data_IF_608825997065
#
_entry.id   IF_608825997065
#
_cell.length_a   1.000
_cell.length_b   1.000
_cell.length_c   1.000
_cell.angle_alpha   90.00
_cell.angle_beta   90.00
_cell.angle_gamma   90.00
#
_symmetry.space_group_name_H-M   'P 1'
#
loop_
_entity.id
_entity.type
_entity.pdbx_description
1 polymer ?
#
# COMPACT_ATOMS: atom_id res chain seq x y z
N UNK A 1 51.11 -44.33 11.11
CA UNK A 1 50.17 -44.60 12.13
C UNK A 1 48.62 -43.81 12.11
N UNK A 2 48.89 -42.80 11.21
CA UNK A 2 47.74 -41.99 10.84
C UNK A 2 46.83 -43.02 10.10
N UNK A 3 47.16 -43.64 8.75
CA UNK A 3 47.15 -44.26 8.29
C UNK A 3 46.34 -45.66 8.24
N UNK A 4 46.56 -46.33 9.25
CA UNK A 4 46.35 -47.26 10.20
C UNK A 4 45.42 -47.61 11.05
N UNK A 5 45.25 -46.17 11.36
CA UNK A 5 44.01 -45.71 12.79
C UNK A 5 42.87 -45.27 11.56
N UNK A 6 43.02 -44.68 10.51
CA UNK A 6 42.07 -44.53 9.38
C UNK A 6 41.26 -45.30 8.78
N UNK A 7 42.06 -46.88 8.41
CA UNK A 7 41.64 -48.31 8.12
C UNK A 7 40.69 -48.87 9.22
N UNK A 8 41.42 -48.31 10.42
CA UNK A 8 40.67 -49.15 11.69
C UNK A 8 39.25 -48.67 11.57
N UNK A 9 39.24 -47.03 11.67
CA UNK A 9 37.76 -46.56 11.79
C UNK A 9 36.79 -46.63 10.48
N UNK A 10 37.42 -46.37 9.57
CA UNK A 10 36.83 -47.04 7.88
C UNK A 10 36.29 -48.64 8.49
N UNK A 11 36.89 -49.49 8.92
CA UNK A 11 36.46 -51.02 8.70
C UNK A 11 35.46 -50.90 10.32
N UNK A 12 35.19 -50.37 11.55
CA UNK A 12 34.46 -50.37 12.21
C UNK A 12 32.96 -49.68 11.54
N UNK A 13 33.67 -48.59 10.70
CA UNK A 13 32.22 -48.00 10.13
C UNK A 13 31.34 -49.05 9.00
N UNK A 14 31.65 -50.30 8.52
CA UNK A 14 31.20 -51.07 7.88
C UNK A 14 29.83 -51.68 8.49
N UNK A 15 29.16 -51.93 8.27
CA UNK A 15 27.72 -52.43 8.83
C UNK A 15 28.00 -53.61 8.50
N UNK A 16 27.49 -54.74 10.38
CA UNK A 16 28.49 -55.88 10.49
C UNK A 16 27.26 -56.53 9.34
N UNK A 17 27.58 -57.79 9.25
CA UNK A 17 27.41 -58.71 8.32
C UNK A 17 25.65 -59.20 8.36
N UNK A 18 25.57 -59.16 10.09
CA UNK A 18 24.20 -59.39 10.45
C UNK A 18 23.09 -57.72 9.94
N UNK A 19 23.52 -57.03 9.64
CA UNK A 19 23.13 -55.96 9.64
C UNK A 19 22.53 -55.69 8.20
N UNK A 20 23.81 -55.75 6.89
CA UNK A 20 23.17 -56.59 6.20
C UNK A 20 22.59 -57.48 5.37
N UNK A 21 22.35 -58.35 6.03
CA UNK A 21 21.28 -59.55 5.69
C UNK A 21 20.06 -59.18 6.36
N UNK A 22 19.94 -58.40 7.78
CA UNK A 22 18.75 -57.60 8.04
C UNK A 22 18.38 -57.12 7.05
N UNK A 23 18.92 -55.94 6.26
CA UNK A 23 18.47 -55.16 5.34
C UNK A 23 18.12 -55.48 4.15
N UNK A 24 18.95 -57.33 3.55
CA UNK A 24 18.60 -57.11 2.58
C UNK A 24 16.88 -58.62 2.49
N UNK A 25 16.74 -58.71 3.98
CA UNK A 25 15.60 -59.60 4.64
C UNK A 25 14.41 -58.32 4.15
N UNK A 26 14.80 -57.24 4.71
CA UNK A 26 13.94 -56.01 4.34
C UNK A 26 13.22 -55.80 3.48
N UNK A 27 14.36 -55.24 2.78
CA UNK A 27 14.24 -54.87 0.74
C UNK A 27 13.47 -55.89 0.17
N UNK A 28 13.67 -57.65 0.51
CA UNK A 28 12.87 -58.93 -0.22
C UNK A 28 11.20 -58.81 0.67
N UNK A 29 11.10 -58.12 2.10
CA UNK A 29 9.74 -57.88 2.09
C UNK A 29 9.16 -57.17 1.40
N UNK A 30 9.94 -56.16 1.20
CA UNK A 30 9.27 -54.64 0.74
C UNK A 30 8.83 -54.85 -1.07
N UNK A 31 9.66 -55.79 -1.61
CA UNK A 31 9.51 -56.75 -2.96
C UNK A 31 8.46 -57.91 -2.77
N UNK A 32 8.20 -58.25 -2.19
CA UNK A 32 7.13 -59.43 -1.64
C UNK A 32 5.77 -58.39 -1.56
N UNK A 33 5.46 -57.31 -1.55
CA UNK A 33 4.36 -56.42 -1.46
C UNK A 33 3.10 -56.57 -2.45
N UNK A 34 1.94 -57.11 -2.26
CA UNK A 34 1.04 -57.66 -3.09
C UNK A 34 1.12 -56.19 -4.16
N UNK A 35 0.95 -56.68 -5.33
CA UNK A 35 0.51 -55.72 -6.60
C UNK A 35 -0.52 -54.62 -6.42
N UNK A 36 -0.07 -53.54 -5.83
CA UNK A 36 -1.11 -52.26 -5.72
C UNK A 36 -1.81 -52.27 -7.26
N UNK A 37 -3.35 -51.88 -6.95
CA UNK A 37 -3.58 -51.76 -8.32
C UNK A 37 -2.72 -50.80 -9.58
N UNK A 38 -2.82 -50.83 -10.79
CA UNK A 38 -1.77 -50.35 -11.47
C UNK A 38 -2.02 -48.80 -11.25
N UNK A 39 -0.93 -47.99 -11.10
CA UNK A 39 -0.50 -46.76 -10.43
C UNK A 39 -0.89 -45.93 -11.97
N UNK A 40 -1.12 -46.35 -13.32
CA UNK A 40 -1.46 -45.74 -14.16
C UNK A 40 -2.99 -45.53 -14.20
N UNK A 41 -4.17 -45.70 -13.77
CA UNK A 41 -5.51 -45.91 -13.70
C UNK A 41 -5.39 -45.03 -12.66
N UNK A 42 -5.11 -44.76 -11.57
CA UNK A 42 -5.25 -44.08 -10.40
C UNK A 42 -4.30 -42.54 -10.82
N UNK A 43 -3.02 -42.60 -11.46
CA UNK A 43 -2.36 -41.29 -11.99
C UNK A 43 -3.35 -40.91 -13.08
N UNK A 44 -4.22 -41.39 -14.31
CA UNK A 44 -4.88 -40.94 -14.94
C UNK A 44 -6.61 -40.14 -14.09
N UNK A 45 -6.90 -40.50 -13.02
CA UNK A 45 -7.91 -40.42 -12.81
C UNK A 45 -7.43 -38.97 -11.79
N UNK A 46 -6.33 -38.94 -11.12
CA UNK A 46 -5.88 -37.72 -10.48
C UNK A 46 -5.29 -36.75 -11.49
N UNK A 47 -4.75 -37.18 -12.58
CA UNK A 47 -4.46 -36.15 -13.26
C UNK A 47 -5.84 -35.62 -14.19
N UNK A 48 -6.89 -36.57 -14.30
CA UNK A 48 -8.31 -36.40 -15.05
C UNK A 48 -8.64 -35.03 -14.13
N UNK A 49 -8.76 -35.74 -12.51
CA UNK A 49 -9.37 -34.52 -11.69
C UNK A 49 -8.25 -33.52 -11.49
N UNK A 50 -7.18 -33.20 -11.86
CA UNK A 50 -6.28 -32.31 -11.68
C UNK A 50 -6.52 -31.31 -12.90
N UNK A 51 -6.59 -32.13 -13.65
CA UNK A 51 -6.85 -31.08 -15.10
C UNK A 51 -8.76 -30.78 -15.14
N UNK A 52 -9.49 -30.86 -14.54
CA UNK A 52 -10.72 -30.58 -14.22
C UNK A 52 -10.62 -29.67 -12.75
N UNK A 53 -10.00 -29.45 -12.30
CA UNK A 53 -9.45 -28.73 -11.49
C UNK A 53 -8.42 -27.45 -11.08
N UNK A 54 -7.96 -27.83 -12.29
CA UNK A 54 -6.79 -26.58 -12.87
C UNK A 54 -7.33 -24.99 -13.46
N UNK A 55 -8.92 -26.00 -14.52
CA UNK A 55 -9.50 -24.36 -14.35
C UNK A 55 -10.19 -23.39 -13.81
N UNK A 56 -10.72 -24.44 -12.77
CA UNK A 56 -11.53 -23.95 -11.40
C UNK A 56 -10.66 -23.82 -10.19
N UNK A 57 -9.32 -23.54 -10.27
CA UNK A 57 -8.48 -23.15 -9.27
C UNK A 57 -8.30 -21.55 -9.27
N UNK A 58 -8.22 -21.20 -10.47
CA UNK A 58 -7.91 -19.68 -11.02
C UNK A 58 -9.52 -19.00 -10.15
N UNK A 59 -10.79 -19.72 -10.62
CA UNK A 59 -11.87 -18.87 -10.24
C UNK A 59 -12.24 -19.04 -8.86
N UNK A 60 -11.47 -20.17 -8.17
CA UNK A 60 -11.84 -19.95 -6.68
C UNK A 60 -10.17 -19.54 -6.00
N UNK A 61 -9.63 -19.22 -6.05
CA UNK A 61 -8.47 -18.30 -6.09
C UNK A 61 -8.52 -16.70 -6.56
N UNK A 62 -9.36 -16.00 -7.44
CA UNK A 62 -9.75 -14.80 -8.16
C UNK A 62 -10.51 -14.14 -6.98
N UNK A 63 -10.03 -13.40 -6.07
CA UNK A 63 -10.96 -12.50 -5.32
C UNK A 63 -12.16 -11.90 -6.37
N UNK A 64 -13.24 -12.34 -5.59
CA UNK A 64 -14.74 -11.71 -6.51
C UNK A 64 -14.31 -10.06 -7.02
N UNK A 65 -14.14 -10.09 -8.08
CA UNK A 65 -14.33 -8.60 -8.31
C UNK A 65 -16.00 -8.51 -8.75
N UNK A 66 -16.71 -8.27 -7.74
CA UNK A 66 -18.13 -8.50 -8.18
C UNK A 66 -17.80 -6.95 -8.85
N UNK A 67 -19.14 -6.96 -9.67
CA UNK A 67 -19.96 -5.35 -10.09
C UNK A 67 -20.14 -4.94 -8.45
N UNK A 68 -21.04 -3.15 -9.15
CA UNK A 68 -21.15 -2.65 -8.01
C UNK A 68 -22.33 -2.85 -7.31
N UNK A 69 -23.18 -3.92 -7.60
CA UNK A 69 -24.70 -4.95 -7.15
C UNK A 69 -23.87 -5.40 -6.12
N UNK A 70 -23.30 -5.94 -5.91
CA UNK A 70 -21.92 -7.38 -5.07
C UNK A 70 -22.23 -6.19 -3.64
N UNK A 71 -21.05 -5.33 -4.51
CA UNK A 71 -20.68 -4.02 -3.32
C UNK A 71 -21.62 -3.50 -2.64
N UNK A 72 -22.67 -2.88 -3.04
CA UNK A 72 -23.84 -2.24 -2.49
C UNK A 72 -24.44 -3.66 -1.57
N UNK A 73 -24.63 -4.48 -1.75
CA UNK A 73 -25.39 -5.84 -1.36
C UNK A 73 -24.35 -6.08 -0.27
N UNK A 74 -22.98 -5.94 -0.12
CA UNK A 74 -22.19 -6.47 0.92
C UNK A 74 -21.77 -4.93 2.00
N UNK A 75 -22.27 -3.96 1.26
CA UNK A 75 -21.96 -2.71 2.19
C UNK A 75 -23.36 -2.66 2.89
N UNK A 76 -24.28 -2.77 2.02
CA UNK A 76 -25.64 -2.93 3.19
C UNK A 76 -25.95 -3.86 4.51
N UNK A 77 -24.74 -4.51 4.52
CA UNK A 77 -25.09 -5.80 5.88
C UNK A 77 -23.92 -5.37 6.67
N UNK A 78 -23.31 -4.04 6.43
CA UNK A 78 -22.16 -3.37 7.02
C UNK A 78 -22.77 -2.62 8.38
N UNK A 79 -22.33 -2.59 9.81
CA UNK A 79 -22.37 -1.77 10.94
C UNK A 79 -21.62 -0.65 10.11
N UNK A 80 -22.46 0.48 10.19
CA UNK A 80 -22.16 1.68 9.96
C UNK A 80 -21.92 2.20 8.52
N UNK A 81 -22.49 1.56 7.63
CA UNK A 81 -22.69 2.06 6.92
C UNK A 81 -24.04 2.77 6.47
N UNK A 82 -24.15 3.95 6.64
CA UNK A 82 -25.31 4.86 6.47
C UNK A 82 -24.94 6.35 5.91
N UNK A 83 -25.93 6.93 5.33
CA UNK A 83 -25.80 8.28 4.66
C UNK A 83 -25.65 9.53 6.60
N UNK A 84 -24.64 10.30 5.59
CA UNK A 84 -24.03 10.91 6.24
C UNK A 84 -24.87 12.10 6.84
N UNK A 85 -25.05 12.48 8.50
CA UNK A 85 -25.94 13.82 8.76
C UNK A 85 -25.08 14.49 9.38
N UNK A 86 -25.75 15.82 9.61
CA UNK A 86 -25.04 16.66 10.50
C UNK A 86 -24.40 16.54 11.35
N UNK A 87 -25.04 15.80 12.23
CA UNK A 87 -24.60 14.90 13.77
C UNK A 87 -23.81 14.40 13.92
N UNK A 88 -23.73 13.74 12.70
CA UNK A 88 -22.07 12.39 12.77
C UNK A 88 -20.91 13.26 12.88
N UNK A 89 -20.74 14.64 12.54
CA UNK A 89 -19.95 15.36 12.76
C UNK A 89 -19.34 15.87 13.86
N UNK A 90 -20.55 15.81 15.27
CA UNK A 90 -20.25 16.90 16.08
C UNK A 90 -20.06 15.80 17.50
N UNK A 91 -19.98 14.25 17.07
CA UNK A 91 -19.55 13.63 17.85
C UNK A 91 -18.30 12.37 17.28
N UNK A 92 -17.89 12.45 16.50
CA UNK A 92 -16.84 11.40 15.78
C UNK A 92 -15.45 12.26 15.81
N UNK A 93 -15.08 11.49 17.34
CA UNK A 93 -13.78 11.86 17.51
C UNK A 93 -13.07 10.32 17.13
N UNK A 94 -13.64 9.95 16.21
CA UNK A 94 -13.14 9.02 14.96
C UNK A 94 -11.81 9.26 14.29
N UNK A 95 -10.66 9.09 15.28
CA UNK A 95 -9.38 9.94 14.98
C UNK A 95 -9.04 9.19 13.61
N UNK A 96 -8.99 10.40 13.00
CA UNK A 96 -8.61 9.82 11.78
C UNK A 96 -6.79 9.64 12.39
N UNK A 97 -6.12 8.35 11.99
CA UNK A 97 -4.98 7.71 12.74
C UNK A 97 -4.18 8.72 11.76
N UNK A 98 -3.72 9.58 12.99
CA UNK A 98 -2.38 10.26 11.85
C UNK A 98 -1.59 9.61 12.44
N UNK A 99 -1.16 9.31 11.07
CA UNK A 99 -0.34 8.32 11.16
C UNK A 99 0.96 9.56 11.46
N UNK A 100 1.24 9.02 12.58
CA UNK A 100 2.52 9.78 13.47
C UNK A 100 3.79 9.58 12.28
N UNK A 101 4.37 10.43 11.26
CA UNK A 101 5.72 10.14 10.64
C UNK A 101 6.70 9.26 11.52
N UNK A 102 7.07 8.43 11.12
CA UNK A 102 8.15 7.30 11.63
C UNK A 102 9.06 8.10 12.17
N UNK A 103 9.10 8.33 13.78
CA UNK A 103 10.26 8.74 14.28
C UNK A 103 11.42 8.77 14.03
N UNK A 104 12.16 9.84 12.97
CA UNK A 104 13.67 10.04 12.46
C UNK A 104 14.51 8.75 13.23
N UNK A 105 14.64 7.52 12.73
CA UNK A 105 15.67 6.76 13.49
C UNK A 105 16.92 7.19 12.74
N UNK A 106 17.91 7.73 13.28
CA UNK A 106 19.53 7.86 13.20
C UNK A 106 19.85 6.75 12.42
N UNK A 107 20.62 7.36 11.04
CA UNK A 107 21.18 6.98 10.15
C UNK A 107 22.18 5.60 10.59
N UNK A 108 21.61 4.06 10.23
CA UNK A 108 22.40 2.86 10.35
C UNK A 108 23.44 3.12 8.90
N UNK A 109 24.70 2.93 9.77
CA UNK A 109 25.77 2.95 8.59
C UNK A 109 25.98 2.00 7.74
N UNK A 110 25.74 1.69 6.45
CA UNK A 110 25.65 0.32 5.83
C UNK A 110 25.41 0.64 4.82
N UNK A 111 25.85 1.18 3.33
CA UNK A 111 25.50 0.41 1.91
C UNK A 111 26.66 1.31 0.85
N UNK A 112 27.98 0.83 1.20
CA UNK A 112 28.56 1.54 -0.22
C UNK A 112 28.06 1.14 -1.38
N UNK A 113 26.99 2.21 -1.72
CA UNK A 113 26.59 2.02 -3.39
C UNK A 113 27.67 3.43 -4.12
N UNK A 114 28.14 2.80 -4.80
CA UNK A 114 29.31 3.30 -5.72
C UNK A 114 29.05 5.02 -6.60
N UNK A 115 29.73 5.67 -6.35
CA UNK A 115 30.36 6.92 -7.16
C UNK A 115 28.91 7.59 -7.42
N UNK A 116 27.80 8.11 -6.48
CA UNK A 116 26.90 9.32 -6.58
C UNK A 116 27.79 10.41 -5.22
N UNK A 117 27.98 11.60 -5.96
CA UNK A 117 28.29 12.48 -5.26
C UNK A 117 27.66 13.22 -4.36
N UNK A 118 26.13 12.61 -3.64
CA UNK A 118 25.38 12.58 -3.11
C UNK A 118 24.50 11.29 -2.34
N UNK A 119 24.04 11.46 -1.26
CA UNK A 119 23.23 10.31 -0.17
C UNK A 119 21.89 10.58 -1.49
N UNK A 120 21.36 9.01 -1.66
CA UNK A 120 20.34 9.17 -2.41
C UNK A 120 19.63 9.14 -0.82
N UNK A 121 17.90 9.27 -1.41
CA UNK A 121 16.91 9.00 0.25
C UNK A 121 17.02 7.64 0.39
N UNK A 122 16.84 7.28 1.81
CA UNK A 122 17.12 5.88 2.54
C UNK A 122 15.75 5.30 1.72
N UNK A 123 15.20 4.72 0.83
CA UNK A 123 14.18 3.94 0.18
C UNK A 123 14.14 2.37 0.81
N UNK A 124 12.67 2.01 1.54
CA UNK A 124 13.09 0.80 1.57
C UNK A 124 13.39 -0.84 0.79
N UNK A 125 13.06 -0.23 -0.62
CA UNK A 125 13.59 -1.01 -1.84
C UNK A 125 14.02 -0.46 -2.94
N UNK A 126 15.06 -1.22 -3.28
CA UNK A 126 16.36 -0.56 -4.55
C UNK A 126 14.94 -0.22 -5.41
N UNK A 127 15.50 1.33 -6.34
CA UNK A 127 14.02 1.60 -7.00
C UNK A 127 13.17 1.75 -7.20
N UNK A 128 12.32 1.92 -5.63
CA UNK A 128 10.42 2.08 -5.20
C UNK A 128 11.35 3.45 -4.70
N UNK A 129 11.04 4.75 -5.29
CA UNK A 129 11.21 5.62 -4.33
C UNK A 129 9.89 5.68 -3.46
N UNK A 130 10.08 6.45 -2.60
CA UNK A 130 9.78 6.56 -1.08
C UNK A 130 8.84 8.51 -1.15
N UNK A 131 7.99 9.15 -0.92
CA UNK A 131 7.91 10.62 -0.78
C UNK A 131 8.30 10.97 0.73
N UNK A 132 9.12 12.34 0.71
CA UNK A 132 9.87 12.70 1.33
C UNK A 132 9.29 14.25 1.20
N UNK A 133 9.82 15.29 2.30
CA UNK A 133 10.20 16.30 2.62
C UNK A 133 11.59 17.12 1.85
N UNK A 134 12.18 16.06 2.01
CA UNK A 134 13.47 16.66 1.61
C UNK A 134 14.30 15.94 0.57
N UNK A 135 13.96 16.56 -0.92
CA UNK A 135 15.15 15.62 -2.04
C UNK A 135 16.11 16.19 -2.57
N UNK A 136 17.32 15.35 -3.54
CA UNK A 136 18.17 15.89 -4.36
C UNK A 136 18.19 15.01 -5.55
N UNK A 137 18.41 15.95 -6.53
CA UNK A 137 18.98 15.22 -7.67
C UNK A 137 20.82 15.07 -8.35
N UNK A 138 21.21 15.82 -6.83
CA UNK A 138 22.91 15.90 -7.44
C UNK A 138 22.96 17.20 -7.32
N UNK A 139 22.42 18.05 -7.97
CA UNK A 139 22.71 19.34 -8.22
C UNK A 139 21.44 20.51 -7.56
N UNK A 140 20.45 20.01 -7.30
CA UNK A 140 19.29 20.76 -6.87
C UNK A 140 19.24 20.10 -5.63
N UNK A 141 18.46 20.70 -4.73
CA UNK A 141 18.09 20.47 -2.92
C UNK A 141 16.56 21.14 -3.64
N UNK A 142 15.71 20.01 -3.43
CA UNK A 142 14.08 20.37 -3.17
C UNK A 142 13.70 20.28 -1.60
N UNK A 143 13.47 21.08 -1.12
CA UNK A 143 12.87 21.25 0.44
C UNK A 143 11.46 21.99 0.33
N UNK A 144 10.66 21.14 1.19
CA UNK A 144 9.02 21.49 1.33
C UNK A 144 9.16 22.27 2.83
N UNK A 145 9.15 23.44 3.17
CA UNK A 145 8.38 24.09 4.11
C UNK A 145 6.98 24.07 4.53
N UNK A 146 6.91 22.95 5.25
CA UNK A 146 5.26 22.40 5.25
C UNK A 146 4.49 23.84 5.74
N UNK A 147 5.14 24.15 7.17
CA UNK A 147 4.33 25.58 7.17
C UNK A 147 4.22 26.42 6.71
N UNK A 148 4.92 26.60 5.26
CA UNK A 148 4.29 27.70 4.49
C UNK A 148 3.65 27.44 3.26
N UNK A 149 3.73 25.58 2.87
CA UNK A 149 2.97 25.20 1.89
C UNK A 149 4.12 25.38 0.81
N UNK A 150 5.10 25.60 0.87
CA UNK A 150 6.27 26.11 -0.20
C UNK A 150 7.40 24.99 -0.45
N UNK A 151 7.50 24.90 -1.84
CA UNK A 151 8.64 24.10 -1.86
C UNK A 151 9.76 24.70 -2.62
N UNK A 152 10.89 25.25 -1.53
CA UNK A 152 12.10 25.44 -2.48
C UNK A 152 12.97 24.44 -3.59
N UNK A 153 13.58 25.15 -4.44
CA UNK A 153 14.17 24.47 -5.22
C UNK A 153 15.85 25.38 -5.13
N UNK A 154 16.83 24.67 -4.53
CA UNK A 154 18.28 24.93 -3.96
C UNK A 154 19.11 24.74 -4.88
N UNK A 155 19.79 25.73 -5.83
CA UNK A 155 20.99 24.96 -6.39
C UNK A 155 22.24 24.57 -5.08
N UNK A 156 22.92 23.20 -5.45
CA UNK A 156 24.12 23.02 -4.75
C UNK A 156 25.43 23.42 -5.76
N UNK A 157 26.53 23.86 -5.66
CA UNK A 157 27.24 24.14 -6.35
C UNK A 157 28.67 24.39 -5.56
N UNK A 158 29.30 23.48 -5.64
CA UNK A 158 30.49 23.16 -4.92
C UNK A 158 30.53 23.73 -3.59
N UNK A 159 29.47 23.61 -2.96
CA UNK A 159 29.71 23.61 -1.08
C UNK A 159 28.96 25.08 -1.00
N UNK A 160 28.14 25.65 -2.08
CA UNK A 160 27.64 26.96 -2.12
C UNK A 160 26.21 26.75 -2.67
N UNK A 161 25.02 27.24 -1.87
CA UNK A 161 23.47 26.99 -2.05
C UNK A 161 23.04 28.65 -3.06
N UNK A 162 22.53 28.68 -3.60
CA UNK A 162 21.74 29.83 -4.20
C UNK A 162 20.23 29.16 -4.69
N UNK A 163 18.94 30.14 -4.24
CA UNK A 163 17.95 30.29 -4.33
C UNK A 163 18.11 29.85 -6.10
N UNK A 164 17.02 28.73 -6.63
CA UNK A 164 16.76 29.05 -7.91
C UNK A 164 15.55 29.03 -8.58
N UNK A 165 13.98 28.27 -7.57
CA UNK A 165 12.49 28.92 -7.62
C UNK A 165 12.29 28.62 -6.54
N UNK A 166 10.92 28.68 -6.84
CA UNK A 166 9.82 28.14 -5.35
C UNK A 166 9.07 27.78 -6.29
N UNK A 167 7.55 26.97 -5.77
CA UNK A 167 6.51 26.57 -6.27
C UNK A 167 5.58 26.74 -5.44
N UNK A 168 4.75 27.58 -5.30
CA UNK A 168 3.52 27.39 -4.44
C UNK A 168 2.12 26.54 -5.08
N UNK A 169 1.94 25.44 -4.20
CA UNK A 169 1.40 24.67 -4.95
C UNK A 169 -0.27 25.14 -4.48
N UNK A 170 -0.62 26.08 -3.56
CA UNK A 170 -1.55 26.38 -2.99
C UNK A 170 -2.44 27.55 -4.31
N UNK A 171 -1.04 28.17 -4.30
CA UNK A 171 -1.42 29.34 -5.07
C UNK A 171 -1.12 28.82 -6.64
N UNK A 172 -1.11 27.97 -7.31
CA UNK A 172 -0.61 27.63 -8.77
C UNK A 172 -1.68 26.64 -8.87
N UNK A 173 -2.74 25.87 -7.67
CA UNK A 173 -3.53 24.74 -8.05
C UNK A 173 -5.24 25.70 -8.53
N UNK A 174 -5.79 25.08 -9.84
CA UNK A 174 -7.24 25.78 -9.98
C UNK A 174 -7.97 25.05 -9.01
N UNK A 175 -7.42 23.74 -8.53
CA UNK A 175 -8.50 22.77 -7.66
C UNK A 175 -8.54 23.67 -6.39
N UNK A 176 -7.41 23.95 -5.94
CA UNK A 176 -7.46 24.86 -4.83
C UNK A 176 -8.25 26.03 -4.58
N UNK A 177 -8.33 27.21 -5.56
CA UNK A 177 -8.73 28.46 -6.37
C UNK A 177 -10.38 27.62 -6.06
N UNK A 178 -10.91 26.70 -6.61
CA UNK A 178 -12.22 26.28 -6.67
C UNK A 178 -12.72 26.23 -5.24
N UNK A 179 -11.89 25.07 -4.55
CA UNK A 179 -12.44 25.17 -3.24
C UNK A 179 -12.45 25.85 -2.22
N UNK A 180 -11.35 27.44 -2.28
CA UNK A 180 -11.62 28.68 -1.88
C UNK A 180 -12.69 29.04 -2.14
N UNK A 181 -12.99 29.05 -3.05
CA UNK A 181 -14.65 30.00 -3.96
C UNK A 181 -15.72 29.39 -3.05
N UNK A 182 -15.76 28.09 -3.16
CA UNK A 182 -16.75 27.48 -2.48
C UNK A 182 -17.17 27.85 -0.92
N UNK A 183 -15.99 27.91 -0.39
CA UNK A 183 -15.56 28.21 1.01
C UNK A 183 -15.67 29.17 1.03
N UNK A 184 -15.31 30.59 0.68
CA UNK A 184 -16.01 31.69 0.63
C UNK A 184 -17.50 31.97 0.62
N UNK A 185 -17.88 31.14 0.03
CA UNK A 185 -19.82 31.39 -0.81
C UNK A 185 -20.58 31.21 0.98
N UNK A 186 -19.67 30.85 1.84
CA UNK A 186 -20.38 30.06 2.96
C UNK A 186 -19.54 30.57 4.13
N UNK A 187 -18.81 31.64 4.29
CA UNK A 187 -18.33 32.27 5.45
C UNK A 187 -18.65 33.54 5.37
N UNK A 188 -19.53 34.25 6.24
CA UNK A 188 -19.73 35.32 6.54
C UNK A 188 -18.29 36.55 6.88
N UNK A 189 -17.83 36.33 5.43
CA UNK A 189 -16.33 37.72 5.85
C UNK A 189 -15.16 36.82 6.47
N UNK A 190 -15.26 36.08 7.44
CA UNK A 190 -14.10 35.82 8.30
C UNK A 190 -13.00 34.48 7.97
N UNK A 191 -13.24 34.11 6.70
CA UNK A 191 -12.41 32.82 6.05
C UNK A 191 -11.19 33.33 6.18
N UNK A 192 -10.75 34.72 5.79
CA UNK A 192 -9.67 35.51 5.18
C UNK A 192 -8.43 34.67 6.06
N UNK A 193 -8.58 34.58 7.47
CA UNK A 193 -7.28 34.56 8.70
C UNK A 193 -6.94 32.72 8.26
N UNK A 194 -8.21 31.70 8.05
CA UNK A 194 -8.18 30.09 8.16
C UNK A 194 -7.74 29.63 6.80
N UNK A 195 -7.93 30.32 6.10
CA UNK A 195 -7.59 29.70 4.85
C UNK A 195 -6.13 28.34 4.48
N UNK A 196 -4.88 28.60 5.40
CA UNK A 196 -3.76 28.58 4.61
C UNK A 196 -4.08 27.28 5.82
N UNK A 197 -4.60 27.03 6.87
CA UNK A 197 -4.39 25.67 7.67
C UNK A 197 -5.25 24.82 7.16
N UNK A 198 -6.26 24.78 5.88
CA UNK A 198 -7.16 23.79 5.06
C UNK A 198 -6.58 23.29 3.97
N UNK A 199 -5.28 23.92 3.74
CA UNK A 199 -4.52 23.39 2.36
C UNK A 199 -3.17 22.90 3.01
N UNK A 200 -2.90 21.73 3.28
CA UNK A 200 -1.40 21.13 3.57
C UNK A 200 -0.30 20.20 2.91
N UNK A 201 0.55 20.89 2.18
CA UNK A 201 1.20 20.34 1.97
C UNK A 201 1.99 18.82 2.60
N UNK A 202 1.74 17.78 2.19
CA UNK A 202 2.35 16.50 3.48
C UNK A 202 3.37 16.36 2.16
N UNK A 203 4.21 16.10 1.16
CA UNK A 203 5.38 15.39 0.94
C UNK A 203 5.53 15.26 -0.68
N UNK A 204 6.75 15.10 -1.33
CA UNK A 204 7.02 14.90 -2.69
C UNK A 204 7.57 13.86 -2.95
N UNK A 205 7.69 13.22 -4.39
CA UNK A 205 8.10 12.30 -5.12
C UNK A 205 8.94 13.24 -6.25
N UNK A 206 10.17 12.62 -6.36
CA UNK A 206 11.42 13.04 -7.46
C UNK A 206 11.78 11.94 -8.33
N UNK A 207 10.90 12.24 -9.79
CA UNK A 207 12.00 11.21 -10.08
C UNK A 207 11.63 12.00 -12.05
N UNK A 208 13.45 11.26 -12.45
CA UNK A 208 14.15 12.45 -13.59
C UNK A 208 13.17 13.70 -13.57
N UNK A 209 12.34 14.22 -14.99
CA UNK A 209 12.05 15.32 -15.10
C UNK A 209 10.89 15.99 -14.16
N UNK A 210 10.60 15.00 -13.30
CA UNK A 210 8.88 15.20 -12.74
C UNK A 210 9.10 15.36 -11.37
N UNK A 211 8.42 16.06 -10.85
CA UNK A 211 7.88 16.48 -9.54
C UNK A 211 6.55 15.95 -9.02
N UNK A 212 6.02 15.11 -8.47
CA UNK A 212 4.90 14.94 -7.74
C UNK A 212 4.50 15.65 -6.50
N UNK A 213 3.85 16.48 -6.02
CA UNK A 213 3.63 16.55 -4.57
C UNK A 213 2.25 16.36 -4.16
N UNK A 214 2.04 16.19 -3.12
CA UNK A 214 1.06 15.69 -2.31
C UNK A 214 0.77 16.68 -1.60
N UNK A 215 -0.81 17.09 -1.26
CA UNK A 215 -1.30 17.84 -0.66
C UNK A 215 -2.59 17.13 0.24
N UNK A 216 -3.08 17.44 1.28
CA UNK A 216 -4.29 17.37 1.93
C UNK A 216 -5.32 18.69 1.45
N UNK A 217 -6.68 18.01 0.96
CA UNK A 217 -7.40 19.56 0.86
C UNK A 217 -8.67 19.19 1.69
N UNK A 218 -9.53 19.96 1.59
CA UNK A 218 -10.93 19.32 2.24
C UNK A 218 -11.49 18.80 1.18
N UNK A 219 -12.44 18.06 1.84
CA UNK A 219 -13.24 16.79 1.08
C UNK A 219 -13.94 17.54 0.16
N UNK A 220 -14.60 17.29 -0.84
CA UNK A 220 -15.63 17.89 -2.04
C UNK A 220 -16.99 17.64 -1.36
N UNK A 221 -17.28 16.47 -0.32
CA UNK A 221 -18.49 15.87 -0.01
C UNK A 221 -19.07 16.37 1.07
N UNK A 222 -18.01 17.35 1.84
CA UNK A 222 -17.59 18.45 3.34
C UNK A 222 -18.06 19.29 2.72
N UNK A 223 -18.07 20.22 1.41
CA UNK A 223 -18.56 21.04 1.12
C UNK A 223 -19.71 21.20 1.01
N UNK A 224 -19.92 20.36 0.22
CA UNK A 224 -21.57 20.06 -0.03
C UNK A 224 -22.96 20.18 1.14
N UNK A 225 -22.15 20.10 2.46
CA UNK A 225 -22.83 20.00 3.37
C UNK A 225 -22.62 21.27 4.79
N UNK A 226 -21.71 21.95 4.37
CA UNK A 226 -21.39 23.30 4.91
C UNK A 226 -22.71 24.02 5.69
N UNK A 227 -23.51 24.49 4.58
CA UNK A 227 -25.00 25.24 4.80
C UNK A 227 -25.82 24.42 5.38
N UNK A 228 -25.79 23.12 6.36
CA UNK A 228 -26.38 22.29 7.14
C UNK A 228 -25.57 22.72 8.31
N UNK A 229 -24.29 22.97 8.44
CA UNK A 229 -23.25 22.50 9.95
C UNK A 229 -23.67 23.61 10.65
N UNK A 230 -23.91 23.52 12.33
CA UNK A 230 -24.05 24.63 12.69
C UNK A 230 -22.59 25.58 12.82
N UNK A 231 -22.33 26.60 13.64
CA UNK A 231 -21.26 27.65 13.51
C UNK A 231 -20.12 26.90 14.46
N UNK A 232 -20.27 25.80 15.27
CA UNK A 232 -19.76 25.85 16.01
C UNK A 232 -18.47 24.39 15.77
N UNK A 233 -17.48 24.88 15.40
CA UNK A 233 -15.88 23.66 15.37
C UNK A 233 -16.15 23.36 13.54
N UNK A 234 -16.06 23.51 13.06
CA UNK A 234 -15.44 23.04 12.11
C UNK A 234 -14.25 22.72 11.53
N UNK A 235 -13.15 22.62 12.46
CA UNK A 235 -11.49 22.87 12.48
C UNK A 235 -11.34 21.21 12.30
N UNK A 236 -12.52 20.57 13.55
CA UNK A 236 -11.79 18.78 14.11
C UNK A 236 -12.58 17.67 13.13
N UNK A 237 -13.60 18.20 11.96
CA UNK A 237 -14.62 17.34 11.88
C UNK A 237 -14.65 17.53 9.73
N UNK A 238 -13.10 18.55 9.22
CA UNK A 238 -13.18 18.33 8.00
C UNK A 238 -12.34 16.79 7.44
N UNK A 239 -13.54 16.18 6.62
CA UNK A 239 -13.22 15.18 5.64
C UNK A 239 -12.18 15.23 4.77
N UNK A 240 -10.95 14.80 4.42
CA UNK A 240 -9.69 15.22 3.69
C UNK A 240 -10.12 14.84 2.31
N UNK A 241 -9.54 15.40 1.02
CA UNK A 241 -9.19 15.03 -0.21
C UNK A 241 -7.61 15.13 0.26
N UNK A 242 -7.45 14.26 -0.99
CA UNK A 242 -6.34 13.92 -1.55
C UNK A 242 -5.56 15.06 -2.49
N UNK A 243 -5.12 15.65 -3.11
CA UNK A 243 -4.68 16.45 -4.18
C UNK A 243 -2.86 16.33 -4.31
N UNK A 244 -3.09 15.62 -5.90
CA UNK A 244 -1.45 15.28 -6.10
C UNK A 244 -1.53 15.88 -7.62
N UNK A 245 -0.48 16.50 -7.44
CA UNK A 245 -0.02 17.84 -8.59
C UNK A 245 1.32 17.37 -9.16
N UNK A 246 1.74 17.44 -10.22
CA UNK A 246 2.74 17.11 -11.06
C UNK A 246 3.13 18.08 -12.34
N UNK A 247 4.27 18.39 -11.54
CA UNK A 247 5.15 19.43 -12.06
C UNK A 247 6.50 18.89 -12.85
N UNK A 248 6.72 19.64 -13.88
CA UNK A 248 7.58 19.45 -15.27
C UNK A 248 8.93 20.34 -14.46
N UNK A 249 9.88 19.61 -14.12
CA UNK A 249 11.14 20.56 -13.42
C UNK A 249 12.43 20.28 -14.28
N UNK A 250 12.63 19.93 -15.71
CA UNK A 250 13.24 19.64 -16.65
C UNK A 250 14.60 20.99 -16.39
N UNK A 251 13.59 21.78 -16.18
CA UNK A 251 14.44 23.22 -15.74
C UNK A 251 14.28 23.59 -14.66
N UNK A 252 14.89 23.42 -13.45
CA UNK A 252 15.07 23.52 -12.15
C UNK A 252 14.32 25.38 -11.56
N UNK A 253 15.13 25.83 -12.50
CA UNK A 253 14.69 26.90 -12.22
C UNK A 253 13.49 28.30 -12.72
N UNK A 254 12.84 26.65 -13.35
CA UNK A 254 11.04 27.24 -14.07
C UNK A 254 10.20 26.30 -13.99
N UNK A 255 9.91 25.62 -12.94
CA UNK A 255 8.89 24.95 -12.74
C UNK A 255 7.83 24.93 -13.32
N UNK A 256 7.32 24.49 -14.44
CA UNK A 256 5.92 24.36 -14.58
C UNK A 256 4.99 23.06 -13.85
N UNK A 257 3.45 23.73 -13.75
CA UNK A 257 2.36 22.50 -13.31
C UNK A 257 2.05 21.98 -14.68
N UNK A 258 2.24 20.79 -14.38
CA UNK A 258 1.84 19.76 -15.71
C UNK A 258 0.15 19.38 -15.90
N UNK A 259 -0.20 19.07 -14.64
CA UNK A 259 -1.50 18.30 -14.42
C UNK A 259 -1.63 18.39 -12.83
N UNK A 260 -2.79 18.51 -12.30
CA UNK A 260 -3.42 18.16 -10.80
C UNK A 260 -4.63 16.92 -10.97
N UNK A 261 -4.37 15.88 -9.86
CA UNK A 261 -5.37 14.80 -9.68
C UNK A 261 -6.14 14.78 -8.18
N UNK A 262 -7.38 15.46 -8.39
CA UNK A 262 -7.97 15.31 -6.46
C UNK A 262 -8.61 14.03 -6.87
N UNK A 263 -8.26 13.43 -5.54
CA UNK A 263 -8.66 11.74 -5.44
C UNK A 263 -9.50 12.65 -3.88
N UNK A 264 -10.98 11.63 -3.94
CA UNK A 264 -11.93 11.42 -2.50
C UNK A 264 -11.84 11.53 -1.52
N UNK A 265 -10.41 10.30 -1.33
CA UNK A 265 -9.65 10.09 0.30
C UNK A 265 -8.94 10.62 0.95
N UNK A 266 -8.71 10.67 1.98
CA UNK A 266 -7.52 10.80 2.81
C UNK A 266 -5.78 10.28 1.83
N UNK A 267 -5.18 11.25 2.05
CA UNK A 267 -3.61 10.91 1.95
C UNK A 267 -3.29 9.72 2.72
N UNK A 268 -2.92 8.31 2.38
CA UNK A 268 -2.45 7.42 2.97
C UNK A 268 -0.67 7.16 2.98
N UNK A 269 -0.60 6.83 1.79
CA UNK A 269 1.19 7.35 1.10
C UNK A 269 1.02 7.26 -0.16
N UNK A 270 2.35 7.26 -0.77
CA UNK A 270 2.61 7.45 -2.13
C UNK A 270 4.06 6.53 -2.65
N UNK A 271 4.18 5.96 -3.41
CA UNK A 271 5.53 5.09 -4.18
C UNK A 271 5.50 5.68 -5.44
N UNK A 272 6.84 5.31 -5.93
CA UNK A 272 7.17 6.02 -7.41
C UNK A 272 8.33 4.92 -8.22
N UNK A 273 8.04 4.34 -8.95
CA UNK A 273 8.88 3.45 -9.85
C UNK A 273 9.07 4.00 -10.69
N UNK A 274 10.11 5.00 -11.82
CA UNK A 274 9.97 5.65 -13.44
C UNK A 274 9.29 6.34 -13.40
N UNK A 275 8.22 6.73 -14.17
CA UNK A 275 7.37 7.45 -14.50
C UNK A 275 5.89 6.99 -13.55
N UNK A 276 5.96 6.28 -13.08
CA UNK A 276 4.42 5.86 -12.47
C UNK A 276 4.73 5.95 -11.18
N UNK A 277 4.13 6.68 -10.56
CA UNK A 277 3.35 7.18 -9.17
C UNK A 277 1.93 6.44 -8.42
N UNK A 278 2.03 5.48 -7.23
CA UNK A 278 1.18 5.21 -6.70
C UNK A 278 0.40 5.53 -5.88
N UNK A 279 -0.26 6.53 -5.34
CA UNK A 279 -1.06 6.96 -4.93
C UNK A 279 -2.32 6.18 -4.18
N UNK A 280 -1.59 5.87 -2.48
CA UNK A 280 -2.29 4.95 -1.21
C UNK A 280 -4.07 6.41 -1.13
N UNK A 281 -5.06 5.57 -0.97
CA UNK A 281 -5.93 6.81 -0.80
C UNK A 281 -6.92 6.18 0.09
N UNK A 282 -7.24 6.57 1.43
CA UNK A 282 -8.55 6.00 2.45
C UNK A 282 -9.52 6.92 2.43
N UNK A 283 -11.17 6.35 2.59
CA UNK A 283 -12.03 6.83 2.80
C UNK A 283 -13.22 5.71 3.44
N UNK A 284 -14.25 6.69 4.26
CA UNK A 284 -15.70 5.75 4.51
C UNK A 284 -16.53 6.10 3.67
N UNK A 285 -16.69 4.65 3.42
CA UNK A 285 -17.82 4.30 2.18
C UNK A 285 -19.22 5.16 2.64
N UNK A 286 -20.13 6.19 2.22
CA UNK A 286 -20.97 6.88 2.64
C UNK A 286 -22.24 6.00 1.69
N UNK A 287 -23.05 6.24 2.67
CA UNK A 287 -24.73 5.50 1.85
C UNK A 287 -25.09 6.64 0.95
N UNK A 288 -25.47 6.60 -0.32
CA UNK A 288 -26.28 7.40 -1.46
C UNK A 288 -26.97 6.53 -2.12
N UNK A 289 -27.86 7.26 -2.66
CA UNK A 289 -28.65 6.60 -3.85
C UNK A 289 -28.10 6.29 -5.19
N UNK A 290 -26.74 7.17 -5.43
CA UNK A 290 -26.14 7.20 -6.55
C UNK A 290 -24.39 6.59 -6.38
N UNK A 291 -24.35 5.11 -6.61
CA UNK A 291 -22.99 4.86 -6.92
C UNK A 291 -21.92 5.50 -7.20
N UNK A 292 -21.96 6.32 -7.84
CA UNK A 292 -20.78 7.06 -8.40
C UNK A 292 -20.75 7.98 -7.20
N UNK A 293 -21.33 8.63 -6.14
CA UNK A 293 -20.85 9.61 -4.57
C UNK A 293 -20.61 8.95 -3.96
N UNK A 294 -20.59 6.94 -3.82
CA UNK A 294 -19.70 6.27 -3.10
C UNK A 294 -18.53 5.71 -3.35
N UNK A 295 -18.65 5.76 -4.67
CA UNK A 295 -16.91 5.38 -5.14
C UNK A 295 -15.93 5.89 -5.23
N UNK A 296 -14.75 5.66 -4.55
CA UNK A 296 -13.57 6.59 -4.75
C UNK A 296 -13.42 6.82 -5.98
N UNK A 297 -12.88 8.51 -5.95
CA UNK A 297 -12.84 9.11 -7.32
C UNK A 297 -11.57 9.57 -7.37
N UNK A 298 -11.48 10.06 -9.19
CA UNK A 298 -9.74 10.94 -9.17
C UNK A 298 -10.79 11.74 -10.05
N UNK A 299 -10.72 13.22 -9.60
CA UNK A 299 -11.04 14.19 -10.96
C UNK A 299 -9.64 14.68 -11.37
N UNK A 300 -9.91 15.05 -13.00
CA UNK A 300 -8.78 15.51 -13.60
C UNK A 300 -9.20 16.71 -14.51
N UNK A 301 -8.70 17.35 -14.83
CA UNK A 301 -9.68 18.68 -16.00
C UNK A 301 -11.19 18.58 -16.20
N UNK A 302 -11.97 18.50 -14.52
CA UNK A 302 -13.48 18.24 -14.88
C UNK A 302 -13.71 17.07 -15.04
N UNK A 303 -13.45 15.92 -15.11
CA UNK A 303 -13.54 14.58 -15.52
C UNK A 303 -13.23 14.22 -14.04
N UNK A 304 -14.24 13.41 -13.77
CA UNK A 304 -14.18 12.35 -12.87
C UNK A 304 -13.97 10.78 -13.43
N UNK A 305 -12.74 10.08 -12.74
CA UNK A 305 -12.74 9.12 -13.15
C UNK A 305 -12.89 7.86 -11.58
N UNK A 306 -13.57 6.87 -12.07
CA UNK A 306 -13.91 5.83 -11.26
C UNK A 306 -13.43 4.31 -11.08
N UNK A 307 -12.96 3.67 -10.42
CA UNK A 307 -12.26 2.03 -10.51
C UNK A 307 -14.03 1.80 -11.42
N UNK A 308 -13.68 0.58 -12.24
CA UNK A 308 -14.66 -0.15 -12.61
C UNK A 308 -14.92 -1.06 -11.91
N UNK A 309 -16.13 -1.74 -11.95
CA UNK A 309 -16.69 -3.15 -10.84
C UNK A 309 -15.49 -4.06 -10.94
N UNK A 310 -15.19 -4.50 -11.78
CA UNK A 310 -13.75 -5.22 -12.08
C UNK A 310 -12.28 -5.20 -11.38
N UNK A 311 -12.47 -3.58 -10.66
CA UNK A 311 -11.54 -3.34 -10.01
C UNK A 311 -11.30 -2.96 -8.81
N UNK A 312 -12.47 -2.99 -8.56
CA UNK A 312 -13.03 -3.58 -6.56
C UNK A 312 -13.33 -4.76 -5.87
N UNK A 313 -12.34 -4.74 -5.23
CA UNK A 313 -11.42 -5.96 -4.67
C UNK A 313 -12.76 -6.13 -2.95
N UNK A 314 -13.82 -7.00 -2.89
CA UNK A 314 -14.17 -7.28 -1.44
C UNK A 314 -13.37 -8.44 -0.77
N UNK A 315 -12.73 -8.19 0.30
CA UNK A 315 -12.50 -9.11 1.44
C UNK A 315 -13.90 -10.05 1.60
N UNK A 316 -13.67 -11.29 1.69
CA UNK A 316 -14.99 -12.02 1.83
C UNK A 316 -15.62 -11.69 3.53
N UNK A 317 -14.67 -11.24 4.24
CA UNK A 317 -14.82 -11.36 5.57
C UNK A 317 -14.91 -9.51 5.95
N UNK A 318 -14.75 -8.59 5.22
CA UNK A 318 -14.91 -7.14 4.99
C UNK A 318 -16.13 -7.05 6.35
N UNK A 319 -15.26 -5.99 7.45
CA UNK A 319 -16.94 -6.07 8.87
C UNK A 319 -16.68 -4.20 8.76
N UNK A 320 -16.12 -3.71 8.13
CA UNK A 320 -16.26 -2.00 7.86
C UNK A 320 -16.44 -1.26 6.42
N UNK A 321 -17.53 -0.14 6.64
CA UNK A 321 -17.60 0.19 5.46
C UNK A 321 -16.78 1.44 5.47
N UNK A 322 -15.16 0.89 4.55
CA UNK A 322 -14.10 1.71 4.47
C UNK A 322 -13.84 0.86 2.95
N UNK A 323 -12.66 2.24 1.97
CA UNK A 323 -12.16 2.13 0.85
C UNK A 323 -11.31 2.53 1.19
N UNK A 324 -9.99 1.66 1.09
CA UNK A 324 -8.75 1.57 0.49
C UNK A 324 -8.08 1.81 -0.92
N UNK A 325 -7.83 2.80 -1.73
CA UNK A 325 -7.83 2.75 -2.90
C UNK A 325 -6.45 2.80 -3.10
N UNK A 326 -5.71 2.58 -4.76
CA UNK A 326 -4.81 2.80 -4.99
C UNK A 326 -4.67 3.47 -6.53
N UNK A 327 -4.24 4.28 -6.50
CA UNK A 327 -4.21 5.20 -7.94
C UNK A 327 -3.03 5.30 -8.55
N UNK A 328 -3.08 5.00 -9.96
CA UNK A 328 -1.84 4.92 -10.53
C UNK A 328 -1.56 6.08 -11.52
N UNK A 329 -0.76 6.73 -11.20
CA UNK A 329 -0.68 8.27 -12.37
C UNK A 329 0.57 7.64 -13.43
N UNK A 330 0.59 7.34 -14.12
CA UNK A 330 1.81 7.98 -15.34
C UNK A 330 1.77 9.44 -15.57
N UNK A 331 3.10 10.04 -15.41
CA UNK A 331 3.66 11.09 -15.07
C UNK A 331 4.67 11.88 -16.31
N UNK A 332 4.58 10.63 -17.16
CA UNK A 332 4.94 11.23 -18.25
C UNK A 332 4.34 12.15 -19.59
N UNK A 333 4.90 12.88 -20.61
CA UNK A 333 3.64 13.78 -20.85
C UNK A 333 2.69 14.85 -20.54
N UNK A 334 1.42 14.70 -20.48
CA UNK A 334 0.82 15.72 -20.04
C UNK A 334 0.10 14.67 -18.33
N UNK A 335 1.04 14.02 -17.77
CA UNK A 335 0.23 13.65 -16.77
C UNK A 335 -1.04 12.79 -17.05
N UNK A 336 -1.33 11.29 -16.38
CA UNK A 336 -2.87 10.88 -16.40
C UNK A 336 -2.88 9.84 -15.34
N UNK A 337 -4.26 9.74 -14.58
CA UNK A 337 -4.59 8.67 -14.13
C UNK A 337 -4.84 7.34 -14.59
N UNK A 338 -4.05 6.46 -14.71
CA UNK A 338 -4.22 5.00 -16.00
C UNK A 338 -4.84 4.50 -14.84
N UNK A 339 -5.27 3.97 -13.79
CA UNK A 339 -5.58 3.09 -12.84
C UNK A 339 -5.96 3.51 -12.24
N UNK A 340 -7.24 3.11 -11.50
CA UNK A 340 -7.94 3.24 -9.85
C UNK A 340 -8.81 1.44 -9.22
N UNK A 341 -7.41 0.95 -8.59
CA UNK A 341 -7.93 -0.54 -7.60
C UNK A 341 -8.37 -0.32 -6.70
N UNK A 342 -9.63 -0.86 -5.89
CA UNK A 342 -10.25 -0.02 -4.68
C UNK A 342 -10.43 -1.30 -3.79
N UNK A 343 -9.88 -1.24 -2.55
CA UNK A 343 -10.53 -2.74 -1.71
C UNK A 343 -11.44 -2.00 -0.52
N UNK A 344 -12.11 -2.81 -0.34
CA UNK A 344 -13.12 -2.53 0.62
C UNK A 344 -12.53 -3.61 2.10
N UNK A 345 -11.92 -2.70 2.66
CA UNK A 345 -11.27 -2.60 3.89
C UNK A 345 -10.02 -1.46 4.11
N UNK A 346 -10.14 -1.91 5.23
CA UNK A 346 -9.15 -0.62 5.81
C UNK A 346 -7.39 -1.13 6.07
N UNK A 347 -6.57 -0.38 5.29
CA UNK A 347 -5.19 -0.44 5.10
C UNK A 347 -4.06 0.37 5.47
N UNK A 348 -3.27 0.18 6.43
CA UNK A 348 -2.59 1.25 7.29
C UNK A 348 -1.07 1.36 6.49
N UNK A 349 -0.88 -0.02 5.83
CA UNK A 349 0.57 0.22 5.15
C UNK A 349 0.60 0.13 4.04
N UNK A 350 1.63 -0.01 3.20
CA UNK A 350 1.61 0.04 2.00
C UNK A 350 3.27 -0.52 1.64
N UNK A 351 3.70 -1.76 1.00
CA UNK A 351 4.92 -1.70 0.89
C UNK A 351 5.31 -2.17 -0.34
N UNK A 352 6.34 -1.89 -1.02
CA UNK A 352 6.49 -1.92 -2.71
C UNK A 352 7.50 -2.71 -3.15
N UNK A 353 7.61 -3.35 -4.56
CA UNK A 353 9.01 -3.51 -5.25
C UNK A 353 8.48 -3.79 -6.61
N UNK A 354 9.72 -3.93 -7.19
CA UNK A 354 9.56 -3.86 -8.40
C UNK A 354 8.25 -4.44 -9.37
N UNK A 355 7.81 -5.77 -8.63
CA UNK A 355 6.49 -6.66 -9.51
C UNK A 355 5.42 -6.47 -8.87
N UNK A 356 5.58 -6.04 -7.20
CA UNK A 356 3.88 -6.32 -6.53
C UNK A 356 4.17 -4.67 -5.66
N UNK A 357 2.70 -4.85 -5.52
CA UNK A 357 2.30 -3.93 -4.41
C UNK A 357 1.32 -4.55 -3.57
N UNK A 358 1.96 -4.45 -1.85
CA UNK A 358 1.06 -4.93 -0.61
C UNK A 358 0.40 -3.82 0.12
N UNK A 359 -0.50 -4.07 0.04
CA UNK A 359 -1.46 -3.17 1.50
C UNK A 359 -1.72 -4.07 2.46
N UNK A 360 -1.71 -3.55 3.69
CA UNK A 360 -1.69 -4.50 5.04
C UNK A 360 -2.35 -3.23 5.89
N UNK A 361 -3.52 -3.97 6.70
CA UNK A 361 -4.44 -3.30 7.82
C UNK A 361 -4.50 -4.40 8.73
N UNK A 362 -4.97 -3.58 10.32
CA UNK A 362 -4.79 -4.34 11.73
C UNK A 362 -6.56 -4.64 11.13
N UNK A 363 -6.95 -5.81 11.50
CA UNK A 363 -7.91 -6.82 11.83
C UNK A 363 -8.44 -7.10 12.93
N UNK A 364 -9.81 -7.25 13.37
CA UNK A 364 -10.00 -8.05 14.97
C UNK A 364 -11.32 -8.90 14.94
N UNK A 365 -10.75 -9.70 15.04
CA UNK A 365 -11.58 -11.37 14.90
C UNK A 365 -11.30 -11.99 16.16
N UNK A 366 -11.56 -12.09 17.02
CA UNK A 366 -11.41 -12.71 18.27
C UNK A 366 -9.99 -12.64 18.52
N UNK A 367 -9.10 -11.96 18.13
CA UNK A 367 -7.66 -11.87 17.88
C UNK A 367 -7.23 -10.56 17.08
N UNK A 368 -6.16 -9.67 17.39
CA UNK A 368 -5.56 -9.32 16.47
C UNK A 368 -4.96 -10.02 15.15
N UNK A 369 -5.19 -9.26 13.87
CA UNK A 369 -4.65 -9.99 12.76
C UNK A 369 -4.39 -8.86 12.10
N UNK A 370 -3.38 -8.96 10.71
CA UNK A 370 -2.89 -8.52 9.47
C UNK A 370 -3.40 -8.91 8.66
N UNK A 371 -4.02 -8.37 8.19
CA UNK A 371 -5.07 -8.71 6.71
C UNK A 371 -4.10 -8.26 5.70
N UNK A 372 -3.54 -8.96 4.38
CA UNK A 372 -2.89 -8.91 3.27
C UNK A 372 -3.42 -8.66 2.49
N UNK A 373 -3.18 -7.74 1.40
CA UNK A 373 -3.87 -7.86 0.05
C UNK A 373 -2.32 -7.08 -0.86
N UNK A 374 -2.48 -8.49 -2.11
CA UNK A 374 -1.14 -8.60 -3.16
C UNK A 374 -1.96 -7.54 -4.55
N UNK A 375 -1.22 -6.63 -5.24
CA UNK A 375 -1.53 -6.35 -6.47
C UNK A 375 -0.12 -6.84 -7.13
N UNK A 376 -0.42 -7.07 -8.16
CA UNK A 376 0.51 -7.67 -9.28
C UNK A 376 1.25 -6.12 -9.97
N UNK A 377 2.00 -5.88 -10.34
CA UNK A 377 2.28 -4.22 -11.15
C UNK A 377 2.15 -5.07 -12.81
N UNK A 378 1.45 -4.00 -13.40
CA UNK A 378 1.14 -4.24 -14.82
C UNK A 378 2.15 -3.50 -15.99
N UNK A 379 2.08 -3.09 -17.01
CA UNK A 379 2.78 -1.56 -17.63
C UNK A 379 2.01 -0.72 -17.67
N UNK A 380 0.51 -0.78 -17.51
CA UNK A 380 0.10 0.23 -17.05
C UNK A 380 -0.89 0.69 -15.75
N UNK A 381 -0.82 -0.12 -14.72
CA UNK A 381 -1.43 -0.11 -13.75
C UNK A 381 -1.27 -1.48 -12.95
N UNK A 382 -2.33 -1.67 -12.01
CA UNK A 382 -2.04 -2.73 -11.00
C UNK A 382 -2.93 -4.14 -11.36
N UNK A 383 -3.19 -5.39 -10.95
CA UNK A 383 -4.13 -6.48 -11.23
C UNK A 383 -3.77 -7.11 -9.69
N UNK A 384 -5.22 -6.93 -9.13
CA UNK A 384 -5.11 -8.04 -7.84
C UNK A 384 -4.60 -9.73 -7.76
N UNK A 385 -3.93 -10.08 -7.30
CA UNK A 385 -3.20 -11.25 -6.87
C UNK A 385 -3.39 -12.16 -6.28
N UNK A 386 -3.56 -11.15 -5.06
CA UNK A 386 -4.24 -12.54 -4.21
C UNK A 386 -4.26 -11.69 -2.35
N UNK A 387 -4.91 -12.44 -1.28
CA UNK A 387 -5.15 -11.73 -0.27
C UNK A 387 -4.99 -13.14 0.56
N UNK A 388 -4.86 -12.51 2.01
CA UNK A 388 -4.46 -13.22 3.37
C UNK A 388 -4.49 -12.36 4.49
N UNK A 389 -4.13 -13.38 5.66
CA UNK A 389 -4.61 -12.73 6.98
C UNK A 389 -3.13 -13.53 7.31
N UNK A 390 -2.52 -12.77 8.39
CA UNK A 390 -2.02 -13.56 9.61
C UNK A 390 -2.24 -13.04 10.74
N UNK A 391 -1.81 -14.06 11.94
CA UNK A 391 -2.09 -13.75 13.47
C UNK A 391 -1.22 -12.45 13.59
N UNK A 392 -1.36 -11.53 14.53
CA UNK A 392 -0.70 -10.39 14.99
C UNK A 392 -1.03 -9.15 14.26
N UNK A 393 0.16 -8.15 15.24
CA UNK A 393 0.00 -6.60 14.19
C UNK A 393 0.95 -6.21 13.47
N UNK A 394 1.53 -5.89 12.29
CA UNK A 394 2.52 -5.20 12.27
C UNK A 394 2.91 -3.45 12.92
N UNK A 395 4.52 -4.03 13.08
CA UNK A 395 4.68 -2.70 13.58
C UNK A 395 4.80 -1.43 12.81
N UNK A 396 5.54 -1.72 11.45
CA UNK A 396 5.44 -0.52 10.73
C UNK A 396 5.57 -1.49 8.77
N UNK A 397 5.84 -0.14 7.77
CA UNK A 397 6.18 -1.01 6.85
C UNK A 397 7.27 -2.19 6.45
N UNK A 398 8.29 -1.65 6.92
CA UNK A 398 9.26 -2.35 7.34
C UNK A 398 9.11 -3.88 8.18
N UNK A 399 8.04 -4.07 8.66
CA UNK A 399 8.07 -5.38 8.59
C UNK A 399 7.29 -6.40 7.96
N UNK A 400 7.52 -5.78 6.84
CA UNK A 400 7.07 -6.67 5.23
C UNK A 400 8.24 -6.42 4.31
N UNK A 401 9.05 -7.43 3.96
CA UNK A 401 9.89 -7.97 2.42
C UNK A 401 9.22 -8.68 1.49
N UNK A 402 9.50 -8.88 0.87
CA UNK A 402 9.40 -9.95 -0.52
C UNK A 402 11.04 -10.46 -1.18
N UNK A 403 11.16 -11.58 -0.61
CA UNK A 403 12.12 -11.93 -1.39
C UNK A 403 11.91 -13.68 -2.28
N UNK A 404 11.86 -13.73 -3.56
CA UNK A 404 12.04 -14.52 -5.03
C UNK A 404 10.25 -14.82 -4.46
N UNK A 405 9.52 -13.97 -4.54
CA UNK A 405 8.46 -14.35 -4.92
C UNK A 405 7.36 -14.69 -3.35
N UNK A 406 8.52 -14.68 -2.40
CA UNK A 406 7.67 -14.87 -0.96
C UNK A 406 7.52 -14.04 -0.26
N UNK A 407 6.89 -13.23 0.18
CA UNK A 407 6.59 -12.25 0.97
C UNK A 407 6.80 -12.50 2.78
N UNK A 408 7.43 -12.09 3.63
CA UNK A 408 8.19 -12.24 4.67
C UNK A 408 7.16 -11.07 5.63
N UNK A 409 6.68 -11.38 6.46
CA UNK A 409 6.15 -10.27 7.49
C UNK A 409 6.23 -10.89 8.66
N UNK A 410 6.36 -9.77 9.75
CA UNK A 410 7.16 -10.00 10.78
C UNK A 410 6.09 -9.34 11.68
N UNK A 411 5.28 -9.96 12.88
CA UNK A 411 4.45 -9.43 13.59
C UNK A 411 4.37 -9.68 14.76
N UNK A 412 3.36 -8.83 15.47
CA UNK A 412 3.48 -8.94 17.03
C UNK A 412 2.20 -9.33 17.62
N UNK A 413 2.18 -10.42 18.07
CA UNK A 413 1.05 -11.41 18.94
C UNK A 413 0.88 -10.97 20.31
N UNK A 414 -0.48 -10.21 20.82
CA UNK A 414 -0.62 -9.69 22.38
C UNK A 414 -1.16 -10.66 23.06
N UNK A 415 -0.79 -11.72 23.90
CA UNK A 415 -1.93 -12.52 24.18
C UNK A 415 -3.54 -11.80 25.30
N UNK A 416 -4.32 -12.72 25.59
CA UNK A 416 -5.53 -11.87 26.75
C UNK A 416 -4.36 -11.73 28.15
N UNK A 417 -3.21 -11.78 28.42
CA UNK A 417 -2.72 -11.76 29.71
C UNK A 417 -1.69 -10.35 29.37
N UNK A 418 -1.51 -9.73 27.97
CA UNK A 418 -0.91 -8.85 28.07
C UNK A 418 0.64 -9.58 27.58
N UNK A 419 1.17 -10.33 27.53
CA UNK A 419 2.12 -11.01 27.13
C UNK A 419 2.27 -11.14 25.50
N UNK A 420 3.29 -10.47 24.81
CA UNK A 420 3.65 -10.17 23.30
C UNK A 420 4.85 -11.25 22.96
N UNK A 421 4.40 -11.65 21.92
CA UNK A 421 5.09 -13.05 21.06
C UNK A 421 5.84 -12.48 19.53
N UNK A 422 7.00 -12.11 19.04
CA UNK A 422 7.10 -12.24 17.59
C UNK A 422 7.15 -13.59 16.71
N UNK A 423 6.37 -13.15 16.12
CA UNK A 423 6.60 -14.37 14.75
C UNK A 423 6.95 -13.84 13.25
N UNK A 424 7.46 -14.45 12.99
CA UNK A 424 7.61 -14.17 11.22
C UNK A 424 7.03 -15.60 10.24
N UNK A 425 5.88 -14.93 9.76
CA UNK A 425 5.19 -15.50 8.84
C UNK A 425 5.69 -15.30 6.82
N UNK A 426 5.58 -16.61 6.46
CA UNK A 426 5.77 -16.54 5.08
C UNK A 426 4.74 -17.07 4.46
N UNK A 427 4.32 -15.99 3.29
CA UNK A 427 2.94 -15.79 2.63
C UNK A 427 3.99 -15.88 0.98
N UNK A 428 3.14 -17.35 0.29
CA UNK A 428 4.09 -17.55 -1.02
C UNK A 428 2.43 -17.58 -1.82
N UNK A 429 2.69 -18.18 -2.81
CA UNK A 429 1.24 -18.90 -3.48
C UNK A 429 0.79 -20.29 -3.66
N UNK A 430 1.44 -20.29 -2.37
CA UNK A 430 0.26 -21.99 -1.41
C UNK A 430 0.45 -21.69 -0.24
N UNK A 431 -0.35 -21.71 0.67
CA UNK A 431 -0.90 -21.85 1.56
C UNK A 431 0.83 -21.32 3.04
N UNK A 432 0.48 -20.01 3.92
CA UNK A 432 0.95 -19.90 4.88
C UNK A 432 1.47 -21.43 5.34
N UNK A 433 2.68 -20.82 5.46
CA UNK A 433 3.43 -22.11 6.52
C UNK A 433 4.06 -21.14 7.93
N UNK A 434 3.41 -21.29 8.82
CA UNK A 434 4.09 -20.58 10.21
C UNK A 434 5.38 -21.57 10.44
N UNK A 435 6.49 -20.54 9.88
CA UNK A 435 7.79 -21.05 11.02
C UNK A 435 7.93 -20.90 12.34
N UNK A 436 8.10 -21.94 13.53
CA UNK A 436 8.50 -21.92 14.52
C UNK A 436 9.08 -20.45 14.71
N UNK A 437 8.55 -20.61 16.42
CA UNK A 437 9.59 -19.06 17.21
C UNK A 437 10.93 -19.62 16.73
N UNK A 438 11.65 -18.76 16.52
CA UNK A 438 12.96 -18.36 16.54
C UNK A 438 12.93 -18.30 19.00
N UNK A 439 13.57 -18.99 19.51
CA UNK A 439 13.46 -19.30 20.88
C UNK A 439 14.50 -18.05 21.53
#
# INVERSE_FOLDING_TARGET
MFEENYRREMQAALPSAAATDALERRMDALRRRPKRPPVREVAVVLLALLLLAVPLLPALLQPQTQGYEALLAKLEGMSGYRALSPNDFLFSSDSVMEVEPPASEEPSDGAESGNAAYSETNNQVAGVQEPDTVKTDGRFLYSLSAGENVLHITRADNGVLSAAASIDPVGDSAVVAEIREQLLEFADGTAGRRDASLFRCTEFLLGGNRLTLLLTVPAQWYLSLLPDLPDYGYYNILGHSTLAMVYDVADPAAPTLVNEFLFSGSYGTARQIGGQVFVMTGERAVRSENVYELLPSCRVGGKMLYPDGGDICIAADAANPYFTSVSVLDTSGRARCTDIKTFLGFSSQLYMNAESLYLSGARYDGGTKTQLVRFRRTGDGLEFAAEGCVPGSLLNQFSMDEYDGVLRVAVTETNRNGESTNSLYTCGRRAVRSSSPAR
#
